data_IF_057834014935
#
_entry.id   IF_057834014935
#
_cell.length_a   1.000
_cell.length_b   1.000
_cell.length_c   1.000
_cell.angle_alpha   90.00
_cell.angle_beta   90.00
_cell.angle_gamma   90.00
#
_symmetry.space_group_name_H-M   'P 1'
#
loop_
_entity.id
_entity.type
_entity.pdbx_description
1 polymer ?
#
# COMPACT_ATOMS: atom_id res chain seq x y z
N UNK A 1 21.10 -18.17 17.39
CA UNK A 1 21.89 -19.13 16.11
C UNK A 1 21.58 -18.03 15.12
N UNK A 2 22.77 -17.00 15.33
CA UNK A 2 22.47 -15.71 14.21
C UNK A 2 22.96 -15.57 13.25
N UNK A 3 22.11 -15.37 11.73
CA UNK A 3 22.47 -15.46 10.72
C UNK A 3 22.53 -13.94 10.01
N UNK A 4 24.34 -13.87 10.25
CA UNK A 4 24.83 -12.67 9.35
C UNK A 4 24.23 -12.30 8.13
N UNK A 5 23.67 -11.29 7.63
CA UNK A 5 23.34 -10.92 6.03
C UNK A 5 24.24 -9.57 5.97
N UNK A 6 25.42 -9.52 5.74
CA UNK A 6 26.62 -8.41 4.92
C UNK A 6 27.08 -9.34 4.03
N UNK A 7 26.65 -9.05 2.46
CA UNK A 7 27.32 -9.11 1.25
C UNK A 7 26.85 -8.24 0.49
N UNK A 8 28.00 -7.13 0.56
CA UNK A 8 27.62 -5.94 -0.82
C UNK A 8 28.07 -6.60 -1.43
N UNK A 9 27.58 -6.62 -3.07
CA UNK A 9 28.02 -7.13 -4.24
C UNK A 9 27.51 -6.07 -5.20
N UNK A 10 28.24 -5.27 -6.19
CA UNK A 10 28.09 -4.65 -7.17
C UNK A 10 27.42 -5.48 -8.33
N UNK A 11 26.18 -5.11 -8.54
CA UNK A 11 25.59 -5.78 -9.66
C UNK A 11 25.49 -4.94 -10.81
N UNK A 12 26.38 -4.99 -11.85
CA UNK A 12 25.99 -4.50 -12.94
C UNK A 12 25.13 -5.28 -13.68
N UNK A 13 23.99 -4.23 -13.68
CA UNK A 13 23.17 -4.73 -14.52
C UNK A 13 22.93 -6.03 -16.28
N UNK A 14 22.61 -6.88 -16.02
CA UNK A 14 22.39 -7.82 -17.18
C UNK A 14 20.73 -8.05 -17.36
N UNK A 15 20.33 -7.41 -18.58
CA UNK A 15 18.67 -7.62 -19.11
C UNK A 15 18.69 -8.77 -19.36
N UNK A 16 19.29 -9.79 -19.25
CA UNK A 16 19.59 -11.39 -20.09
C UNK A 16 19.60 -12.48 -19.38
N UNK A 17 19.85 -12.13 -17.82
CA UNK A 17 19.55 -13.15 -16.37
C UNK A 17 18.13 -13.14 -15.77
N UNK A 18 17.06 -11.93 -16.15
CA UNK A 18 16.45 -11.68 -15.63
C UNK A 18 15.00 -12.25 -16.62
N UNK A 19 15.05 -12.53 -17.83
CA UNK A 19 14.32 -12.68 -18.82
C UNK A 19 14.34 -14.61 -18.59
N UNK A 20 15.28 -15.06 -18.12
CA UNK A 20 15.26 -16.87 -17.62
C UNK A 20 14.56 -17.08 -17.11
N UNK A 21 14.58 -16.26 -16.17
CA UNK A 21 14.05 -16.53 -14.21
C UNK A 21 12.47 -15.92 -14.22
N UNK A 22 11.81 -15.17 -15.84
CA UNK A 22 10.62 -15.15 -16.20
C UNK A 22 9.71 -16.07 -16.67
N UNK A 23 10.85 -16.63 -17.41
CA UNK A 23 9.92 -17.76 -18.45
C UNK A 23 9.75 -18.67 -17.50
N UNK A 24 10.59 -19.00 -16.55
CA UNK A 24 10.64 -20.56 -15.07
C UNK A 24 9.61 -20.10 -14.65
N UNK A 25 9.24 -18.79 -14.47
CA UNK A 25 8.06 -18.24 -13.26
C UNK A 25 6.91 -18.15 -13.55
N UNK A 26 6.46 -18.35 -14.87
CA UNK A 26 5.45 -18.43 -15.82
C UNK A 26 5.03 -19.66 -16.01
N UNK A 27 6.00 -20.71 -16.56
CA UNK A 27 5.38 -21.86 -16.53
C UNK A 27 5.40 -22.97 -14.68
N UNK A 28 5.82 -22.40 -14.10
CA UNK A 28 5.76 -22.63 -12.99
C UNK A 28 4.20 -22.49 -12.44
N UNK A 29 3.79 -21.53 -12.32
CA UNK A 29 2.33 -20.44 -11.83
C UNK A 29 0.99 -20.56 -12.71
N UNK A 30 1.43 -21.43 -14.04
CA UNK A 30 0.08 -21.03 -15.07
C UNK A 30 -0.15 -22.68 -15.86
N UNK A 31 -0.28 -23.35 -14.60
CA UNK A 31 -0.23 -25.01 -14.95
C UNK A 31 -2.06 -25.16 -15.26
N UNK A 32 -3.09 -24.62 -15.16
CA UNK A 32 -4.16 -24.87 -15.44
C UNK A 32 -5.21 -23.54 -16.08
N UNK A 33 -4.84 -23.87 -17.44
CA UNK A 33 -5.54 -22.86 -18.29
C UNK A 33 -7.14 -22.95 -18.15
N UNK A 34 -7.48 -23.74 -17.65
CA UNK A 34 -9.13 -23.94 -17.46
C UNK A 34 -9.80 -24.35 -15.95
N UNK A 35 -9.40 -23.45 -15.40
CA UNK A 35 -10.50 -22.91 -13.59
C UNK A 35 -10.68 -21.75 -13.89
N UNK A 36 -12.19 -21.72 -13.67
CA UNK A 36 -13.39 -21.12 -13.81
C UNK A 36 -12.92 -20.14 -12.22
N UNK A 37 -11.89 -19.24 -12.82
CA UNK A 37 -11.64 -18.49 -11.10
C UNK A 37 -12.39 -17.07 -11.33
N UNK A 38 -12.81 -16.95 -9.92
CA UNK A 38 -13.51 -15.15 -10.46
C UNK A 38 -13.24 -13.85 -10.55
N UNK A 39 -11.40 -13.86 -10.47
CA UNK A 39 -10.34 -13.10 -10.84
C UNK A 39 -9.54 -13.08 -11.81
N UNK A 40 -8.93 -12.81 -12.28
CA UNK A 40 -8.51 -12.78 -14.04
C UNK A 40 -6.60 -13.82 -13.22
N UNK A 41 -5.87 -14.27 -13.89
CA UNK A 41 -4.82 -14.92 -12.80
C UNK A 41 -3.28 -14.14 -13.69
N UNK A 42 -3.33 -12.96 -12.61
CA UNK A 42 -2.00 -12.09 -12.68
C UNK A 42 -1.22 -12.86 -13.59
N UNK A 43 -0.48 -14.46 -12.63
CA UNK A 43 0.56 -14.52 -13.00
C UNK A 43 0.65 -15.26 -14.14
N UNK A 44 -0.33 -15.52 -14.71
CA UNK A 44 -0.33 -16.10 -16.50
C UNK A 44 -0.44 -15.13 -17.50
N UNK A 45 -0.50 -13.49 -17.06
CA UNK A 45 -0.33 -12.29 -17.72
C UNK A 45 1.02 -12.68 -18.49
N UNK A 46 1.13 -12.57 -20.45
CA UNK A 46 2.41 -12.19 -19.95
C UNK A 46 3.07 -11.11 -20.28
N UNK A 47 4.51 -11.07 -19.85
CA UNK A 47 5.44 -9.88 -19.64
C UNK A 47 4.69 -8.64 -20.72
N UNK A 48 4.85 -7.83 -20.03
CA UNK A 48 4.81 -6.61 -21.34
C UNK A 48 5.79 -6.24 -21.56
N UNK A 49 5.80 -6.12 -23.15
CA UNK A 49 7.24 -5.02 -23.04
C UNK A 49 7.13 -3.95 -23.16
N UNK A 50 8.05 -3.04 -22.05
CA UNK A 50 8.06 -1.54 -21.24
C UNK A 50 8.91 -0.78 -22.42
N UNK A 51 8.17 0.07 -22.85
CA UNK A 51 8.57 0.87 -23.75
C UNK A 51 10.14 1.88 -23.32
N UNK A 52 11.05 2.20 -23.75
CA UNK A 52 12.44 2.67 -22.77
C UNK A 52 12.49 4.05 -22.64
N UNK A 53 11.81 4.57 -23.47
CA UNK A 53 11.23 5.94 -23.58
C UNK A 53 10.77 6.92 -22.81
N UNK A 54 10.03 6.07 -21.23
CA UNK A 54 9.53 6.64 -20.20
C UNK A 54 9.65 6.12 -19.35
N UNK A 55 9.39 6.81 -18.08
CA UNK A 55 10.10 6.25 -16.20
C UNK A 55 8.83 5.43 -16.00
N UNK A 56 7.38 5.88 -16.30
CA UNK A 56 6.37 4.42 -15.93
C UNK A 56 6.35 3.85 -17.42
N UNK A 57 6.28 1.82 -16.36
CA UNK A 57 5.98 0.94 -17.35
C UNK A 57 4.91 1.46 -18.11
N UNK A 58 5.21 1.85 -19.47
CA UNK A 58 4.61 1.91 -20.43
C UNK A 58 4.31 0.99 -21.70
N UNK A 59 3.61 0.62 -22.29
CA UNK A 59 3.31 -0.42 -23.52
C UNK A 59 2.20 -0.12 -24.36
N UNK A 60 2.76 -0.69 -25.64
CA UNK A 60 1.35 -0.31 -26.87
C UNK A 60 0.46 -1.42 -26.50
N UNK A 61 -1.24 -1.52 -26.68
CA UNK A 61 -1.95 -2.32 -26.62
C UNK A 61 -2.20 -2.63 -28.42
N UNK A 62 -2.94 -2.98 -28.35
CA UNK A 62 -3.13 -4.26 -29.55
C UNK A 62 -4.12 -2.85 -30.76
N UNK A 63 -4.58 -1.98 -30.30
CA UNK A 63 -4.74 -0.67 -30.89
C UNK A 63 -3.90 0.19 -30.94
N UNK A 64 -2.31 0.07 -30.23
CA UNK A 64 -1.36 0.61 -30.63
C UNK A 64 -1.54 2.14 -29.72
N UNK A 65 -2.26 1.88 -28.57
CA UNK A 65 -2.24 2.88 -27.67
C UNK A 65 -1.69 2.70 -26.60
N UNK A 66 -1.51 3.95 -26.04
CA UNK A 66 -0.56 3.80 -24.96
C UNK A 66 -0.90 3.61 -23.93
N UNK A 67 -0.63 2.48 -22.86
CA UNK A 67 -1.08 2.41 -21.72
C UNK A 67 0.35 2.28 -20.85
N UNK A 68 -0.18 3.00 -19.37
CA UNK A 68 0.69 3.09 -18.49
C UNK A 68 0.15 2.38 -17.12
N UNK A 69 1.25 1.26 -16.51
CA UNK A 69 1.13 0.75 -14.80
C UNK A 69 1.71 2.06 -14.12
N UNK A 70 1.67 2.70 -12.84
CA UNK A 70 1.85 3.57 -11.59
C UNK A 70 3.44 3.12 -11.84
N UNK A 71 3.74 4.39 -11.92
CA UNK A 71 5.91 4.76 -11.42
C UNK A 71 6.17 4.05 -10.01
N UNK A 72 4.80 4.04 -9.08
CA UNK A 72 5.46 4.21 -7.48
C UNK A 72 3.69 3.98 -6.85
N UNK A 73 3.32 3.11 -5.82
CA UNK A 73 2.27 3.18 -4.94
C UNK A 73 2.45 3.31 -3.69
N UNK A 74 1.57 4.47 -3.02
CA UNK A 74 1.59 4.84 -1.82
C UNK A 74 0.79 4.14 -1.21
N UNK A 75 0.79 2.92 -0.43
CA UNK A 75 0.39 1.42 -0.31
C UNK A 75 -0.41 1.59 1.18
N UNK A 76 0.12 2.51 2.17
CA UNK A 76 -0.04 2.27 3.54
C UNK A 76 -0.01 3.81 3.87
N UNK A 77 -0.45 4.39 5.29
CA UNK A 77 -1.59 3.35 6.07
C UNK A 77 -2.98 4.42 6.00
N UNK A 78 -4.10 3.93 6.27
CA UNK A 78 -4.99 4.45 6.81
C UNK A 78 -4.86 5.05 7.61
N UNK A 79 -5.12 6.02 7.62
CA UNK A 79 -5.46 7.39 9.30
C UNK A 79 -4.61 7.77 9.39
N UNK A 80 -3.12 7.63 8.47
CA UNK A 80 -1.45 7.80 9.10
C UNK A 80 -1.02 9.06 7.81
N UNK A 81 -2.05 9.46 7.38
CA UNK A 81 -1.54 11.25 6.41
C UNK A 81 -1.42 10.40 5.11
N UNK A 82 -1.63 9.69 4.47
CA UNK A 82 -1.22 9.01 2.92
C UNK A 82 -2.18 10.47 2.09
N UNK A 83 -3.78 10.58 2.18
CA UNK A 83 -4.06 12.08 1.48
C UNK A 83 -3.44 13.22 1.34
N UNK A 84 -2.81 13.76 2.44
CA UNK A 84 -2.14 14.72 2.35
C UNK A 84 -0.77 14.59 1.77
N UNK A 85 -0.54 13.54 2.03
CA UNK A 85 1.30 13.01 1.54
C UNK A 85 0.79 12.73 -0.02
N UNK A 86 0.14 12.36 -0.60
CA UNK A 86 -0.21 12.27 -2.38
C UNK A 86 -0.83 13.32 -2.66
N UNK A 87 -1.30 14.40 -1.86
CA UNK A 87 -1.71 15.60 -2.62
C UNK A 87 -0.45 16.29 -2.58
N UNK A 88 0.41 16.39 -1.74
CA UNK A 88 2.10 17.06 -1.67
C UNK A 88 2.59 16.55 -3.08
N UNK A 89 2.62 15.15 -3.37
CA UNK A 89 2.97 14.59 -4.24
C UNK A 89 2.72 15.00 -5.65
N UNK A 90 1.30 15.27 -5.95
CA UNK A 90 0.79 15.68 -6.93
C UNK A 90 1.50 16.95 -7.47
N UNK A 91 1.43 17.77 -6.46
CA UNK A 91 1.86 19.44 -6.50
C UNK A 91 3.45 19.37 -7.06
N UNK A 92 4.03 18.81 -7.30
CA UNK A 92 5.69 18.51 -7.94
C UNK A 92 4.95 17.98 -9.30
N UNK A 93 5.66 18.97 -10.25
CA UNK A 93 5.49 19.01 -11.79
C UNK A 93 5.09 17.88 -12.61
N UNK A 94 6.19 17.29 -12.18
CA UNK A 94 6.64 16.08 -13.05
C UNK A 94 5.54 14.77 -12.39
N UNK A 95 4.66 14.93 -11.45
CA UNK A 95 3.95 14.15 -10.64
C UNK A 95 2.46 14.59 -10.63
N UNK A 96 1.63 13.01 -11.84
CA UNK A 96 0.24 13.00 -12.10
C UNK A 96 -0.26 12.01 -11.03
N UNK A 97 -1.54 12.66 -10.93
CA UNK A 97 -2.94 11.91 -9.94
C UNK A 97 -3.01 10.82 -10.98
N UNK A 98 -4.05 9.97 -10.68
CA UNK A 98 -4.79 9.27 -11.48
C UNK A 98 -5.99 9.81 -10.86
N UNK A 99 -7.31 8.90 -11.97
CA UNK A 99 -8.51 8.70 -11.97
C UNK A 99 -9.38 8.53 -11.04
N UNK A 100 -8.34 7.58 -9.83
CA UNK A 100 -9.35 7.02 -8.78
C UNK A 100 -9.73 8.06 -7.94
N UNK A 101 -10.19 7.57 -6.66
CA UNK A 101 -10.84 8.41 -6.01
C UNK A 101 -10.25 9.26 -5.12
N UNK A 102 -10.64 10.38 -5.05
CA UNK A 102 -9.59 11.79 -4.57
C UNK A 102 -8.66 11.89 -5.64
N UNK A 103 -8.38 11.76 -6.61
CA UNK A 103 -7.25 11.64 -7.46
C UNK A 103 -5.85 10.39 -7.13
N UNK A 104 -6.38 9.77 -6.49
CA UNK A 104 -5.42 8.99 -6.36
C UNK A 104 -5.78 7.32 -6.10
N UNK A 105 -6.79 6.44 -5.28
CA UNK A 105 -6.96 5.64 -4.74
C UNK A 105 -7.86 4.52 -6.02
N UNK A 106 -7.03 4.01 -6.20
CA UNK A 106 -7.82 2.79 -7.77
C UNK A 106 -9.26 2.06 -6.22
N UNK A 107 -7.86 1.65 -5.38
CA UNK A 107 -8.78 0.19 -4.72
C UNK A 107 -8.72 -1.03 -5.56
N UNK A 108 -7.83 -1.22 -6.21
CA UNK A 108 -8.00 -2.54 -6.98
C UNK A 108 -7.63 -3.60 -6.58
N UNK A 109 -5.81 -3.67 -6.02
CA UNK A 109 -5.55 -4.21 -5.53
C UNK A 109 -5.75 -5.69 -4.43
N UNK A 110 -6.48 -4.64 -3.13
CA UNK A 110 -7.11 -5.02 -1.93
C UNK A 110 -8.18 -5.43 -1.78
N UNK A 111 -9.18 -4.28 -2.90
CA UNK A 111 -10.47 -4.53 -3.10
C UNK A 111 -11.56 -5.26 -4.36
N UNK A 112 -11.25 -3.89 -4.96
CA UNK A 112 -12.40 -3.85 -6.33
C UNK A 112 -12.05 -5.25 -7.30
N UNK A 113 -10.41 -5.96 -7.15
CA UNK A 113 -10.28 -7.05 -8.12
C UNK A 113 -11.06 -7.85 -7.48
N UNK A 114 -10.87 -8.42 -6.04
CA UNK A 114 -12.14 -9.23 -5.71
C UNK A 114 -13.35 -9.01 -5.10
N UNK A 115 -14.08 -8.23 -5.82
CA UNK A 115 -15.42 -7.51 -5.82
C UNK A 115 -15.86 -7.48 -4.41
N UNK A 116 -14.65 -6.77 -3.60
CA UNK A 116 -15.14 -6.44 -2.22
C UNK A 116 -15.04 -4.64 -1.30
N UNK A 117 -15.88 -4.64 -0.69
CA UNK A 117 -16.05 -3.10 -0.18
C UNK A 117 -15.96 -3.05 1.45
N UNK A 118 -15.34 -3.09 2.45
CA UNK A 118 -15.63 -3.22 3.72
C UNK A 118 -16.26 -4.13 4.20
N UNK A 119 -17.73 -4.05 4.71
CA UNK A 119 -18.79 -5.18 4.94
C UNK A 119 -19.68 -5.43 3.69
N UNK A 120 -19.46 -5.05 2.72
CA UNK A 120 -20.38 -5.09 1.45
C UNK A 120 -19.32 -5.73 -0.24
N UNK A 121 -20.15 -6.75 -0.60
CA UNK A 121 -19.50 -7.42 -1.81
C UNK A 121 -20.07 -6.19 -2.61
N UNK A 122 -19.64 -6.16 -4.16
CA UNK A 122 -19.31 -5.38 -5.07
C UNK A 122 -18.81 -5.49 -6.52
N UNK A 123 -19.36 -5.01 -8.03
CA UNK A 123 -18.70 -5.46 -9.03
C UNK A 123 -17.74 -5.54 -9.12
N UNK A 124 -17.08 -6.68 -9.03
CA UNK A 124 -15.42 -7.04 -9.78
C UNK A 124 -15.03 -6.39 -10.63
N UNK A 125 -13.85 -5.76 -10.40
CA UNK A 125 -12.99 -5.18 -11.71
C UNK A 125 -11.72 -6.10 -12.42
N UNK A 126 -11.64 -6.00 -13.80
CA UNK A 126 -10.60 -6.66 -14.43
C UNK A 126 -9.51 -5.86 -14.15
N UNK A 127 -8.07 -6.53 -15.05
CA UNK A 127 -6.50 -5.67 -15.13
C UNK A 127 -6.94 -4.27 -16.03
N UNK A 128 -7.76 -4.73 -16.92
CA UNK A 128 -8.24 -3.48 -18.10
C UNK A 128 -8.90 -2.17 -17.03
N UNK A 129 -9.74 -2.65 -16.07
CA UNK A 129 -10.12 -1.20 -15.28
C UNK A 129 -9.45 -0.88 -14.44
N UNK A 130 -8.03 -1.54 -13.95
CA UNK A 130 -7.43 -1.12 -12.97
C UNK A 130 -6.51 0.32 -14.01
N UNK A 131 -6.47 -0.42 -15.60
CA UNK A 131 -4.85 0.48 -16.28
C UNK A 131 -5.53 1.91 -16.58
N UNK A 132 -7.11 1.27 -16.44
CA UNK A 132 -8.15 2.92 -17.17
C UNK A 132 -7.93 3.70 -15.76
N UNK A 133 -7.24 3.32 -14.44
CA UNK A 133 -7.13 4.51 -14.18
C UNK A 133 -6.22 5.66 -14.22
N UNK A 134 -4.80 5.18 -15.01
CA UNK A 134 -3.86 5.93 -15.28
C UNK A 134 -3.98 6.56 -16.99
N UNK A 135 -5.04 6.07 -17.60
CA UNK A 135 -5.43 6.38 -19.07
C UNK A 135 -5.29 7.91 -19.59
N UNK A 136 -5.62 9.12 -18.87
CA UNK A 136 -5.35 10.35 -18.74
C UNK A 136 -3.76 11.10 -18.25
N UNK A 137 -3.56 10.20 -17.19
CA UNK A 137 -1.78 10.47 -16.62
C UNK A 137 -1.22 9.74 -18.41
N UNK A 138 -1.46 8.75 -18.73
CA UNK A 138 -0.69 8.17 -19.72
C UNK A 138 -0.50 8.83 -21.18
N UNK A 139 -1.73 9.38 -21.47
CA UNK A 139 -2.00 10.03 -22.33
C UNK A 139 -0.77 11.38 -22.31
N UNK A 140 -1.11 12.20 -21.01
CA UNK A 140 -0.18 13.43 -21.03
C UNK A 140 0.99 13.23 -21.19
N UNK A 141 1.60 11.74 -20.34
CA UNK A 141 2.67 11.32 -20.43
C UNK A 141 3.54 11.24 -21.76
N UNK A 142 2.88 10.38 -22.74
CA UNK A 142 2.93 10.11 -24.18
C UNK A 142 2.88 11.60 -24.86
N UNK A 143 2.54 12.39 -24.32
CA UNK A 143 2.30 14.00 -25.11
C UNK A 143 3.63 14.93 -24.59
N UNK A 144 4.10 14.37 -23.75
CA UNK A 144 5.01 15.34 -23.10
C UNK A 144 6.36 14.71 -23.29
N UNK A 145 7.13 15.71 -24.36
CA UNK A 145 8.63 14.98 -24.54
C UNK A 145 9.82 15.97 -23.49
N UNK A 146 10.82 15.48 -23.41
CA UNK A 146 12.35 16.33 -23.53
C UNK A 146 12.56 16.30 -24.71
N UNK A 147 14.05 17.90 -24.86
CA UNK A 147 14.72 17.33 -25.99
C UNK A 147 15.37 16.26 -26.57
N UNK A 148 15.44 14.82 -25.57
CA UNK A 148 16.12 13.91 -26.25
C UNK A 148 14.44 12.51 -26.69
N UNK A 149 13.73 13.37 -26.23
CA UNK A 149 12.37 12.12 -26.41
C UNK A 149 11.83 11.41 -25.53
N UNK A 150 12.58 11.85 -24.33
CA UNK A 150 12.22 11.19 -23.27
C UNK A 150 11.01 11.45 -21.84
N UNK A 151 10.56 10.90 -21.56
CA UNK A 151 9.44 11.30 -20.72
C UNK A 151 9.57 11.26 -19.41
N UNK A 152 9.61 12.34 -19.39
CA UNK A 152 10.31 12.28 -17.20
C UNK A 152 8.88 12.35 -16.42
N UNK A 153 7.22 12.42 -16.47
CA UNK A 153 6.42 12.35 -15.99
C UNK A 153 6.01 11.19 -15.45
N UNK A 154 5.92 11.14 -14.39
CA UNK A 154 5.23 10.25 -13.47
C UNK A 154 4.03 10.18 -13.26
N UNK A 155 3.17 8.94 -12.69
CA UNK A 155 1.95 9.11 -12.17
C UNK A 155 2.49 7.77 -11.13
N UNK A 156 1.09 7.71 -9.74
CA UNK A 156 1.11 6.75 -9.15
C UNK A 156 -0.21 6.17 -8.63
N UNK A 157 -0.04 4.80 -7.63
CA UNK A 157 -1.50 4.43 -7.34
C UNK A 157 -1.46 4.98 -5.48
N UNK A 158 -2.47 5.75 -5.36
CA UNK A 158 -2.13 5.93 -3.49
C UNK A 158 -3.21 5.48 -2.83
N UNK A 159 -3.27 3.62 -3.24
CA UNK A 159 -4.38 3.16 -1.84
C UNK A 159 -3.74 2.53 -0.88
N UNK A 160 -4.03 2.89 0.25
CA UNK A 160 -3.44 2.60 1.83
C UNK A 160 -3.48 1.57 2.07
N UNK A 161 -4.95 0.45 1.66
CA UNK A 161 -5.84 -0.83 1.71
C UNK A 161 -4.46 -1.98 1.27
N UNK A 162 -3.62 -1.55 0.15
CA UNK A 162 -3.44 -2.20 -0.44
C UNK A 162 -2.20 -3.38 0.33
N UNK A 163 -1.23 -1.80 1.61
CA UNK A 163 -0.72 -2.83 2.60
C UNK A 163 -0.78 -3.89 3.27
N UNK A 164 -2.13 -4.50 3.67
CA UNK A 164 -3.09 -4.50 4.66
C UNK A 164 -4.01 -5.48 4.50
N UNK A 165 -4.87 -5.07 3.78
CA UNK A 165 -5.78 -5.98 2.91
C UNK A 165 -5.60 -7.00 2.13
N UNK A 166 -5.08 -8.39 2.76
CA UNK A 166 -5.58 -9.58 2.06
C UNK A 166 -6.56 -10.39 1.42
N UNK A 167 -7.38 -10.11 2.54
CA UNK A 167 -8.69 -10.88 2.66
C UNK A 167 -8.94 -11.64 1.49
N UNK A 168 -8.79 -10.57 0.45
CA UNK A 168 -9.05 -11.60 -1.11
C UNK A 168 -8.20 -12.64 -1.05
N UNK A 169 -7.02 -13.08 -0.71
CA UNK A 169 -5.99 -13.97 -1.11
C UNK A 169 -6.59 -15.72 -1.87
N UNK A 170 -7.84 -15.52 -0.99
CA UNK A 170 -8.16 -17.02 -1.55
C UNK A 170 -8.66 -16.95 -2.54
N UNK A 171 -9.22 -15.72 -3.52
CA UNK A 171 -9.49 -15.54 -4.88
C UNK A 171 -8.67 -15.58 -5.84
N UNK A 172 -6.58 -15.64 -5.17
CA UNK A 172 -5.86 -15.83 -6.10
C UNK A 172 -5.75 -17.29 -6.60
N UNK A 173 -5.92 -17.46 -7.82
CA UNK A 173 -5.74 -19.07 -8.35
C UNK A 173 -4.85 -20.03 -7.68
N UNK A 174 -3.53 -19.65 -7.60
CA UNK A 174 -2.43 -20.04 -6.90
C UNK A 174 -2.29 -20.55 -5.45
N UNK A 175 -3.65 -19.59 -4.96
CA UNK A 175 -4.29 -20.75 -3.51
C UNK A 175 -5.12 -21.60 -3.30
N UNK A 176 -5.30 -21.65 -4.66
CA UNK A 176 -6.46 -22.53 -3.92
C UNK A 176 -6.24 -23.70 -3.18
N UNK A 177 -7.08 -24.21 -2.32
CA UNK A 177 -7.28 -25.07 -1.58
C UNK A 177 -6.19 -25.07 -0.54
N UNK A 178 -5.20 -23.81 -0.35
CA UNK A 178 -4.47 -23.53 0.50
C UNK A 178 -5.26 -23.39 1.68
N UNK A 179 -4.68 -23.68 3.03
CA UNK A 179 -4.84 -23.17 4.77
C UNK A 179 -4.60 -21.81 5.01
N UNK A 180 -3.65 -21.20 4.13
CA UNK A 180 -2.98 -19.69 4.40
C UNK A 180 -2.24 -19.11 2.78
N UNK A 181 -2.09 -18.34 2.58
CA UNK A 181 -1.85 -17.41 1.32
C UNK A 181 -0.01 -17.80 0.71
N UNK A 182 -0.12 -18.40 -0.06
CA UNK A 182 1.44 -18.54 -0.84
C UNK A 182 2.03 -17.28 -1.55
N UNK A 183 0.64 -16.63 -2.28
CA UNK A 183 0.73 -15.78 -3.10
C UNK A 183 -0.16 -14.29 -2.50
N UNK A 184 0.61 -13.52 -2.24
CA UNK A 184 -0.05 -12.10 -1.91
C UNK A 184 0.02 -11.27 -3.28
N UNK A 185 -1.05 -9.73 -3.00
CA UNK A 185 -0.60 -8.72 -3.54
C UNK A 185 0.71 -8.30 -3.88
N UNK A 186 1.40 -8.39 -3.07
CA UNK A 186 2.97 -8.34 -3.35
C UNK A 186 3.79 -9.17 -4.81
N UNK A 187 3.02 -9.84 -4.45
CA UNK A 187 3.82 -11.39 -5.83
C UNK A 187 2.81 -10.59 -6.79
N UNK A 188 2.11 -10.55 -7.08
CA UNK A 188 0.91 -10.73 -8.37
C UNK A 188 1.79 -8.86 -8.78
N UNK A 189 1.99 -8.03 -8.08
CA UNK A 189 2.55 -6.61 -8.28
C UNK A 189 4.19 -6.98 -8.78
N UNK A 190 4.79 -7.53 -8.28
CA UNK A 190 6.50 -8.15 -8.83
C UNK A 190 6.39 -8.61 -10.13
N UNK A 191 5.38 -9.76 -10.38
CA UNK A 191 5.00 -10.60 -12.38
C UNK A 191 4.80 -9.20 -12.76
N UNK A 192 4.39 -8.33 -12.32
CA UNK A 192 4.25 -7.09 -13.79
C UNK A 192 5.30 -6.13 -13.87
N UNK A 193 5.65 -5.40 -12.72
CA UNK A 193 6.50 -4.71 -12.62
C UNK A 193 7.36 -4.72 -11.38
N UNK A 194 8.37 -5.34 -11.51
CA UNK A 194 9.62 -5.63 -10.65
C UNK A 194 10.11 -4.73 -9.82
N UNK A 195 10.50 -3.62 -10.73
CA UNK A 195 10.91 -2.34 -10.10
C UNK A 195 10.14 -1.42 -9.53
N UNK A 196 8.92 -1.67 -8.99
CA UNK A 196 8.14 -0.87 -8.54
C UNK A 196 8.64 -0.30 -7.42
N UNK A 197 8.06 1.59 -7.27
CA UNK A 197 8.48 2.02 -5.92
C UNK A 197 7.57 2.06 -5.17
N UNK A 198 8.06 1.60 -3.61
CA UNK A 198 6.98 2.18 -2.64
C UNK A 198 6.87 2.81 -1.72
N UNK A 199 5.56 3.90 -1.14
CA UNK A 199 5.98 4.75 -0.37
C UNK A 199 5.12 4.30 0.90
N UNK A 200 5.14 4.21 2.07
CA UNK A 200 4.20 4.11 3.28
C UNK A 200 4.47 5.29 4.29
N UNK A 201 3.27 5.28 4.81
CA UNK A 201 3.59 6.99 6.04
C UNK A 201 2.68 5.47 7.21
N UNK A 202 3.31 5.26 8.42
CA UNK A 202 3.08 5.04 9.51
C UNK A 202 2.34 5.92 10.66
N UNK A 203 1.54 5.52 11.81
CA UNK A 203 1.58 6.63 12.57
C UNK A 203 1.72 5.30 13.99
N UNK A 204 1.31 6.20 14.87
CA UNK A 204 1.24 5.14 16.09
C UNK A 204 -0.12 4.66 16.33
N UNK A 205 0.26 3.44 16.28
CA UNK A 205 -1.12 2.14 15.90
C UNK A 205 -2.15 2.50 16.56
N UNK A 206 -1.70 2.87 18.24
CA UNK A 206 -3.05 3.79 18.64
C UNK A 206 -4.06 4.70 18.66
N UNK A 207 -3.18 5.18 17.98
CA UNK A 207 -3.95 6.65 17.67
C UNK A 207 -4.62 6.83 15.69
N UNK A 208 -3.85 5.75 15.62
CA UNK A 208 -4.08 5.35 13.75
C UNK A 208 -5.58 4.70 14.31
N UNK A 209 -5.47 3.86 15.14
CA UNK A 209 -7.27 3.03 15.25
C UNK A 209 -8.13 4.08 15.98
N UNK A 210 -7.65 5.08 16.74
CA UNK A 210 -8.50 5.98 17.51
C UNK A 210 -8.94 6.91 16.44
N UNK A 211 -8.10 7.18 15.59
CA UNK A 211 -8.75 8.06 14.03
C UNK A 211 -9.82 7.49 13.46
N UNK A 212 -9.57 6.49 13.04
CA UNK A 212 -10.15 5.36 12.05
C UNK A 212 -11.33 5.08 12.76
N UNK A 213 -11.61 4.72 13.71
CA UNK A 213 -13.32 4.40 14.44
C UNK A 213 -13.77 5.44 14.18
N UNK A 214 -14.00 7.29 14.69
CA UNK A 214 -14.26 8.17 14.47
C UNK A 214 -14.39 8.67 12.68
N UNK A 215 -13.56 8.21 11.87
CA UNK A 215 -13.39 8.33 10.76
C UNK A 215 -14.39 7.92 10.00
N UNK A 216 -14.67 6.16 10.38
CA UNK A 216 -15.48 5.51 10.01
C UNK A 216 -17.13 5.59 10.68
N UNK A 217 -17.01 6.04 11.79
CA UNK A 217 -18.22 6.10 12.69
C UNK A 217 -18.46 5.16 13.08
N UNK A 218 -17.68 4.34 13.36
CA UNK A 218 -18.18 2.93 13.76
C UNK A 218 -18.79 2.42 14.87
N UNK A 219 -19.22 3.78 16.00
CA UNK A 219 -20.25 4.07 16.81
C UNK A 219 -20.76 5.14 17.31
N UNK A 220 -21.14 5.30 18.30
CA UNK A 220 -21.28 6.80 19.00
C UNK A 220 -19.33 7.55 19.49
N UNK A 221 -19.81 8.93 19.05
CA UNK A 221 -18.62 9.63 19.85
C UNK A 221 -18.13 9.68 21.17
N UNK A 222 -18.09 8.46 21.27
CA UNK A 222 -17.72 8.26 22.96
C UNK A 222 -16.35 7.66 23.59
N UNK A 223 -15.42 8.07 24.02
CA UNK A 223 -14.54 7.45 25.26
C UNK A 223 -15.23 5.80 25.26
N UNK A 224 -16.31 5.66 25.97
CA UNK A 224 -17.02 4.39 26.31
C UNK A 224 -17.46 3.54 25.34
N UNK A 225 -17.97 4.15 23.78
CA UNK A 225 -18.18 3.12 22.99
C UNK A 225 -17.07 3.06 22.34
N UNK A 226 -15.70 3.31 22.35
CA UNK A 226 -14.66 3.31 21.72
C UNK A 226 -13.78 1.49 23.11
N UNK A 227 -14.16 2.00 24.23
CA UNK A 227 -13.51 1.27 24.78
C UNK A 227 -14.63 -0.52 24.61
N UNK A 228 -15.70 -0.17 24.43
CA UNK A 228 -16.61 -1.81 23.96
C UNK A 228 -16.27 -2.20 22.79
N UNK A 229 -15.80 -0.81 22.05
CA UNK A 229 -15.70 -1.61 20.43
C UNK A 229 -13.93 -2.17 20.31
N UNK A 230 -13.36 -1.64 21.25
CA UNK A 230 -12.30 -2.78 21.18
C UNK A 230 -11.73 -3.73 22.11
N UNK A 231 -12.70 -3.73 23.08
CA UNK A 231 -12.48 -5.31 23.71
C UNK A 231 -14.01 -6.62 22.83
N UNK A 232 -14.67 -5.84 22.47
CA UNK A 232 -15.09 -6.87 21.24
C UNK A 232 -13.91 -7.01 20.43
N UNK A 233 -12.89 -6.25 19.74
CA UNK A 233 -12.24 -6.65 18.37
C UNK A 233 -11.14 -7.40 19.26
N UNK A 234 -10.65 -7.24 20.29
CA UNK A 234 -9.51 -8.05 21.20
C UNK A 234 -10.51 -9.23 21.25
N UNK A 235 -11.29 -9.69 21.97
CA UNK A 235 -11.93 -10.97 21.69
C UNK A 235 -12.26 -11.78 20.35
N UNK A 236 -12.56 -10.93 19.49
CA UNK A 236 -12.46 -11.73 17.86
C UNK A 236 -11.03 -12.18 17.78
N UNK A 237 -10.41 -11.43 18.13
CA UNK A 237 -8.65 -12.07 18.16
C UNK A 237 -8.65 -12.82 18.57
N UNK A 238 -8.63 -13.05 20.25
CA UNK A 238 -8.34 -13.90 20.96
C UNK A 238 -8.78 -15.46 20.62
N UNK A 239 -10.21 -15.27 19.93
CA UNK A 239 -11.06 -16.80 19.23
C UNK A 239 -10.72 -17.07 18.20
N UNK A 240 -10.58 -16.38 17.69
CA UNK A 240 -9.36 -16.67 16.15
C UNK A 240 -8.48 -17.31 16.76
N UNK A 241 -6.94 -16.73 17.14
CA UNK A 241 -5.74 -16.91 17.74
C UNK A 241 -6.36 -18.74 18.85
N UNK A 242 -7.13 -18.74 19.16
CA UNK A 242 -7.28 -20.37 20.02
C UNK A 242 -6.93 -21.59 18.94
N UNK A 243 -7.43 -21.71 17.73
CA UNK A 243 -6.91 -22.19 16.53
C UNK A 243 -6.60 -22.12 14.97
N UNK A 244 -5.92 -21.23 15.30
CA UNK A 244 -5.43 -20.30 14.25
C UNK A 244 -4.17 -19.64 14.40
N UNK A 245 -3.58 -19.64 13.38
CA UNK A 245 -1.75 -18.83 13.58
C UNK A 245 -2.67 -17.20 13.44
N UNK A 246 -1.79 -16.15 14.55
CA UNK A 246 -2.01 -14.73 13.67
C UNK A 246 -2.22 -14.43 12.49
N UNK A 247 -1.07 -15.14 11.58
CA UNK A 247 -1.38 -14.68 10.36
C UNK A 247 -2.43 -15.04 9.48
N UNK A 248 -2.95 -16.25 9.74
CA UNK A 248 -4.53 -16.44 9.35
C UNK A 248 -5.99 -15.70 9.84
N UNK A 249 -5.98 -15.20 10.81
CA UNK A 249 -6.85 -14.66 11.27
C UNK A 249 -6.58 -13.09 10.94
N UNK A 250 -5.39 -12.44 10.41
CA UNK A 250 -5.46 -11.15 10.21
C UNK A 250 -5.49 -11.12 8.69
N UNK A 251 -5.41 -12.32 7.85
CA UNK A 251 -6.02 -12.56 6.80
C UNK A 251 -7.35 -13.31 5.97
N UNK A 252 -8.21 -13.09 7.59
CA UNK A 252 -9.14 -14.32 7.09
C UNK A 252 -10.22 -13.12 7.02
N UNK A 253 -11.18 -13.51 5.69
CA UNK A 253 -12.10 -12.25 5.52
C UNK A 253 -13.40 -12.31 6.35
N UNK A 254 -13.65 -13.31 7.26
CA UNK A 254 -14.45 -13.27 8.22
C UNK A 254 -14.25 -12.56 9.35
N UNK A 255 -13.36 -12.53 10.02
CA UNK A 255 -12.45 -11.63 11.25
C UNK A 255 -12.87 -10.35 10.52
N UNK A 256 -12.65 -9.65 9.14
CA UNK A 256 -12.14 -8.36 9.04
C UNK A 256 -13.89 -8.03 8.91
N UNK A 257 -14.99 -8.59 8.45
CA UNK A 257 -15.82 -8.40 8.44
C UNK A 257 -16.41 -8.53 10.03
N UNK A 258 -15.89 -9.08 10.54
CA UNK A 258 -16.25 -8.98 12.29
C UNK A 258 -16.04 -7.23 12.67
N UNK A 259 -14.59 -6.79 12.47
CA UNK A 259 -13.69 -6.14 12.79
C UNK A 259 -14.27 -4.66 12.33
N UNK A 260 -14.74 -5.13 10.81
CA UNK A 260 -14.91 -3.09 9.68
C UNK A 260 -16.25 -2.87 10.64
N UNK A 261 -17.26 -3.33 11.32
CA UNK A 261 -18.35 -2.96 12.40
C UNK A 261 -18.08 -2.62 13.31
N UNK A 262 -16.22 -2.72 14.37
CA UNK A 262 -16.02 -1.94 15.51
C UNK A 262 -14.70 -1.73 15.59
N UNK A 263 -13.79 -1.85 16.08
CA UNK A 263 -12.65 -1.02 15.72
C UNK A 263 -11.44 -1.80 15.15
N UNK A 264 -10.79 -1.45 13.99
CA UNK A 264 -10.20 -2.45 13.51
C UNK A 264 -8.72 -2.36 13.85
N UNK A 265 -8.61 -2.87 14.76
CA UNK A 265 -7.43 -3.40 15.66
C UNK A 265 -6.62 -4.28 14.56
N UNK A 266 -6.77 -5.11 13.91
CA UNK A 266 -5.88 -5.47 12.55
C UNK A 266 -4.75 -4.64 11.89
N UNK A 267 -5.78 -3.48 11.74
CA UNK A 267 -4.48 -2.39 10.86
C UNK A 267 -3.30 -2.33 11.36
N UNK A 268 -3.23 -2.40 12.76
CA UNK A 268 -1.99 -2.14 13.61
C UNK A 268 -0.75 -2.80 13.54
N UNK A 269 -0.92 -4.15 12.86
CA UNK A 269 -0.05 -4.66 13.03
C UNK A 269 0.66 -4.68 11.90
N UNK A 270 1.28 -3.76 11.68
CA UNK A 270 2.20 -3.27 10.76
C UNK A 270 3.11 -4.30 10.58
N UNK A 271 4.45 -5.05 11.38
CA UNK A 271 5.36 -5.88 11.40
C UNK A 271 5.08 -6.67 10.55
N UNK A 272 3.46 -7.65 10.77
CA UNK A 272 2.91 -9.08 9.93
C UNK A 272 2.79 -8.59 8.75
N UNK A 273 2.56 -7.45 8.25
CA UNK A 273 2.44 -6.99 6.73
C UNK A 273 3.26 -6.79 6.04
N UNK A 274 4.32 -5.92 6.48
CA UNK A 274 5.52 -5.07 6.07
C UNK A 274 6.54 -6.51 5.50
N UNK A 275 6.53 -7.50 6.62
CA UNK A 275 7.31 -8.71 6.41
C UNK A 275 6.76 -9.46 4.88
N UNK A 276 5.53 -9.27 4.48
CA UNK A 276 5.01 -9.63 3.21
C UNK A 276 5.45 -9.16 2.06
N UNK A 277 5.81 -8.13 2.38
CA UNK A 277 5.98 -7.53 1.29
C UNK A 277 7.93 -7.31 0.83
N UNK A 278 8.58 -7.30 2.05
CA UNK A 278 9.67 -7.43 2.51
C UNK A 278 10.47 -8.99 2.04
N UNK A 279 9.83 -9.82 1.87
CA UNK A 279 10.02 -11.37 1.07
C UNK A 279 10.08 -11.03 -0.37
N UNK A 280 9.19 -10.18 -1.27
CA UNK A 280 9.05 -9.67 -2.38
C UNK A 280 9.78 -8.73 -2.90
N UNK A 281 9.77 -7.62 -2.44
CA UNK A 281 10.75 -6.69 -3.26
C UNK A 281 11.86 -6.24 -1.93
N UNK A 282 12.85 -5.92 -2.34
CA UNK A 282 14.14 -5.17 -1.91
C UNK A 282 13.81 -4.39 -1.24
N UNK A 283 14.65 -3.67 -0.16
CA UNK A 283 14.09 -2.74 1.07
C UNK A 283 14.58 -0.98 0.18
N UNK A 284 15.31 -1.24 -0.42
CA UNK A 284 15.40 0.20 -1.16
C UNK A 284 14.58 0.39 -2.19
N UNK A 285 13.60 -0.25 -2.52
CA UNK A 285 12.20 0.12 -2.99
C UNK A 285 11.47 0.75 -2.30
N UNK A 286 11.62 1.05 -1.02
CA UNK A 286 10.66 1.40 -0.33
C UNK A 286 10.87 2.78 0.74
N UNK A 287 10.69 3.57 0.62
CA UNK A 287 10.23 4.93 1.80
C UNK A 287 9.23 4.42 2.92
N UNK A 288 9.82 5.09 3.87
CA UNK A 288 8.53 4.45 5.34
C UNK A 288 8.90 5.67 5.69
N UNK A 289 8.00 5.97 6.08
CA UNK A 289 7.51 7.68 7.22
C UNK A 289 6.55 7.20 8.32
N UNK A 290 7.35 7.89 8.96
CA UNK A 290 6.40 8.33 10.19
C UNK A 290 5.50 9.63 9.83
N UNK A 291 4.04 9.61 10.31
CA UNK A 291 3.46 10.81 10.50
C UNK A 291 4.07 11.89 11.41
N UNK A 292 4.56 11.43 12.74
CA UNK A 292 5.21 12.31 13.57
C UNK A 292 6.32 13.12 13.39
N UNK A 293 7.18 12.34 12.35
CA UNK A 293 8.71 12.85 12.00
C UNK A 293 8.13 13.69 10.89
N UNK A 294 7.32 13.52 9.52
CA UNK A 294 6.93 13.61 8.05
C UNK A 294 6.08 15.54 8.97
N UNK A 295 5.14 15.18 10.04
CA UNK A 295 4.12 16.42 10.05
C UNK A 295 5.26 17.93 10.91
N UNK A 296 6.45 17.11 11.23
CA UNK A 296 7.20 18.13 11.91
C UNK A 296 8.55 18.98 10.75
N UNK A 297 9.02 18.35 9.80
CA UNK A 297 9.65 18.50 8.74
C UNK A 297 8.86 18.05 7.21
N UNK A 298 7.87 18.81 6.57
CA UNK A 298 7.52 18.24 5.46
C UNK A 298 9.01 18.58 4.58
N UNK A 299 9.19 19.65 4.52
CA UNK A 299 10.47 20.05 3.44
C UNK A 299 11.54 19.00 3.55
N UNK A 300 11.93 18.54 4.59
CA UNK A 300 13.27 17.42 4.11
C UNK A 300 12.34 16.25 3.64
N UNK A 301 11.28 15.82 4.28
CA UNK A 301 10.68 14.42 3.43
C UNK A 301 9.88 14.48 2.42
N UNK A 302 9.38 15.50 2.20
CA UNK A 302 8.70 15.81 0.62
C UNK A 302 10.15 15.82 -0.53
N UNK A 303 11.28 16.52 -0.08
CA UNK A 303 12.65 16.39 -0.33
C UNK A 303 13.32 14.87 -1.15
N UNK A 304 13.03 14.26 0.05
CA UNK A 304 13.46 12.54 0.16
C UNK A 304 12.77 12.33 -1.05
N UNK A 305 11.23 11.96 -0.99
CA UNK A 305 10.49 11.26 -1.36
C UNK A 305 10.62 11.62 -3.22
N UNK A 306 11.20 13.46 -3.28
CA UNK A 306 11.11 13.80 -4.92
C UNK A 306 12.34 12.97 -5.30
N UNK A 307 13.44 12.83 -4.81
CA UNK A 307 14.48 12.07 -4.82
C UNK A 307 14.54 10.64 -5.20
N UNK A 308 13.56 10.33 -4.42
CA UNK A 308 13.32 8.56 -4.66
C UNK A 308 12.81 8.44 -5.83
N UNK A 309 11.83 8.96 -5.85
CA UNK A 309 11.03 9.25 -6.88
C UNK A 309 11.79 9.30 -8.45
N UNK A 310 13.08 10.52 -8.49
CA UNK A 310 13.80 10.74 -9.04
C UNK A 310 13.11 11.84 -10.11
N UNK A 311 11.97 12.16 -9.00
CA UNK A 311 11.04 13.35 -10.55
C UNK A 311 11.79 14.68 -10.10
N UNK A 312 13.07 15.39 -9.64
CA UNK A 312 13.93 16.56 -9.61
C UNK A 312 14.23 16.84 -8.36
N UNK A 313 14.71 17.82 -8.05
CA UNK A 313 14.76 18.42 -6.83
C UNK A 313 14.12 19.84 -6.71
N UNK A 314 13.67 20.13 -6.08
CA UNK A 314 12.80 21.85 -5.81
C UNK A 314 13.22 22.53 -4.61
N UNK A 315 14.13 23.59 -4.71
CA UNK A 315 14.30 24.30 -3.85
C UNK A 315 13.07 24.66 -2.34
N UNK A 316 13.39 24.88 -1.54
CA UNK A 316 12.52 25.50 -1.06
C UNK A 316 11.11 26.35 -1.08
N UNK A 317 12.08 27.76 -1.81
CA UNK A 317 10.95 28.10 -2.46
C UNK A 317 9.99 27.58 -3.59
N UNK A 318 10.65 26.70 -4.36
CA UNK A 318 9.87 26.13 -5.62
C UNK A 318 8.60 25.41 -4.83
N UNK A 319 8.83 24.54 -3.36
CA UNK A 319 8.07 24.04 -3.17
C UNK A 319 6.94 24.61 -2.15
N UNK A 320 6.99 25.71 -1.41
CA UNK A 320 6.40 27.07 -1.09
C UNK A 320 5.62 27.20 -1.96
N UNK A 321 6.17 28.21 -3.10
CA UNK A 321 5.61 28.47 -4.29
C UNK A 321 4.18 27.22 -4.93
N UNK A 322 4.44 26.23 -4.86
CA UNK A 322 3.53 25.10 -5.30
C UNK A 322 2.84 24.71 -4.43
N UNK A 323 2.78 25.00 -3.22
CA UNK A 323 1.58 24.87 -2.30
C UNK A 323 1.90 23.73 -1.35
N UNK A 324 3.12 22.94 -1.67
CA UNK A 324 3.84 21.47 -1.29
C UNK A 324 3.76 21.36 0.36
N UNK A 325 4.33 23.25 0.62
CA UNK A 325 4.29 23.33 2.32
C UNK A 325 3.06 23.61 2.66
N UNK A 326 2.01 23.56 2.37
CA UNK A 326 1.02 24.64 3.12
C UNK A 326 0.38 23.58 3.81
N UNK A 327 -0.48 23.94 5.23
CA UNK A 327 -1.22 22.96 5.67
C UNK A 327 -3.01 23.04 5.14
N UNK A 328 -3.37 23.61 4.16
CA UNK A 328 -4.29 23.87 3.36
C UNK A 328 -5.56 22.36 3.52
N UNK A 329 -4.64 21.44 3.02
CA UNK A 329 -4.68 20.15 3.13
C UNK A 329 -5.32 18.57 4.17
N UNK A 330 -4.70 19.07 5.47
CA UNK A 330 -4.39 18.38 6.64
C UNK A 330 -5.94 18.29 7.02
N UNK A 331 -6.28 16.72 6.73
CA UNK A 331 -7.80 16.94 7.02
C UNK A 331 -7.51 15.76 8.80
N UNK A 332 -8.01 16.77 9.64
CA UNK A 332 -8.38 16.64 10.95
C UNK A 332 -9.99 15.41 10.95
N UNK A 333 -9.94 14.60 11.75
CA UNK A 333 -11.70 13.92 11.32
C UNK A 333 -11.93 15.39 12.38
N UNK A 334 -13.01 15.92 12.22
CA UNK A 334 -13.88 17.08 13.30
C UNK A 334 -14.55 16.34 14.60
N UNK A 335 -14.95 15.10 14.07
CA UNK A 335 -15.10 14.65 15.80
C UNK A 335 -14.28 14.13 16.53
N UNK A 336 -13.20 13.74 15.85
CA UNK A 336 -11.97 13.72 16.98
C UNK A 336 -11.56 15.01 17.67
N UNK A 337 -12.13 16.46 17.37
CA UNK A 337 -12.09 17.64 17.98
C UNK A 337 -13.06 17.92 19.63
N UNK A 338 -14.45 16.86 18.93
CA UNK A 338 -15.53 16.91 20.18
C UNK A 338 -15.55 15.75 21.28
N UNK A 339 -14.68 14.82 20.58
CA UNK A 339 -14.87 13.61 21.93
C UNK A 339 -13.71 13.67 22.68
N UNK A 340 -13.85 13.34 24.10
CA UNK A 340 -12.78 13.18 25.18
C UNK A 340 -12.02 12.11 24.73
N UNK A 341 -10.73 12.35 25.62
CA UNK A 341 -9.58 10.94 25.51
C UNK A 341 -10.26 9.78 25.34
N UNK A 342 -9.01 9.09 24.84
CA UNK A 342 -9.65 7.62 25.08
C UNK A 342 -8.92 7.38 26.75
N UNK A 343 -9.80 6.40 27.03
CA UNK A 343 -9.41 5.97 28.78
C UNK A 343 -7.95 4.88 28.61
N UNK A 344 -7.54 5.76 29.82
CA UNK A 344 -6.31 5.26 29.94
C UNK A 344 -5.78 3.39 30.13
N UNK A 345 -7.13 2.56 30.89
CA UNK A 345 -7.58 1.60 30.65
C UNK A 345 -6.99 0.67 29.11
N UNK A 346 -8.28 1.42 28.41
CA UNK A 346 -8.04 1.07 26.86
C UNK A 346 -6.75 1.27 26.00
N UNK A 347 -6.11 2.39 26.55
CA UNK A 347 -4.92 2.65 25.92
C UNK A 347 -3.59 1.49 26.24
N UNK A 348 -4.16 0.92 27.81
CA UNK A 348 -3.06 0.30 28.48
C UNK A 348 -3.09 -1.21 27.29
N UNK A 349 -4.84 -1.53 27.25
CA UNK A 349 -4.86 -2.56 26.27
C UNK A 349 -4.50 -2.92 24.89
N UNK A 350 -4.32 -1.32 24.49
CA UNK A 350 -3.66 -1.22 23.28
C UNK A 350 -2.38 -1.16 23.37
N UNK A 351 -1.33 -0.76 24.28
CA UNK A 351 -0.26 -1.21 24.31
C UNK A 351 0.25 -2.36 24.47
N UNK A 352 -0.29 -2.89 25.47
CA UNK A 352 -0.13 -4.56 25.59
C UNK A 352 -0.37 -5.20 24.17
N UNK A 353 -1.20 -4.49 23.31
CA UNK A 353 -1.59 -5.66 22.28
C UNK A 353 -0.36 -5.67 20.97
N UNK A 354 -0.05 -4.06 21.08
CA UNK A 354 1.12 -3.72 19.62
C UNK A 354 2.49 -3.70 20.38
N UNK A 355 2.93 -3.50 21.35
CA UNK A 355 4.37 -3.61 21.67
C UNK A 355 4.99 -4.34 21.63
N UNK A 356 4.62 -5.81 21.47
CA UNK A 356 5.51 -6.74 20.69
C UNK A 356 5.57 -6.29 19.39
N UNK A 357 5.08 -6.31 18.82
CA UNK A 357 4.93 -5.87 17.07
C UNK A 357 5.34 -4.99 16.96
N UNK A 358 5.93 -3.63 17.21
CA UNK A 358 6.30 -2.30 17.46
C UNK A 358 7.68 -2.45 17.60
N UNK A 359 8.32 -3.50 18.32
CA UNK A 359 9.78 -3.82 18.61
C UNK A 359 10.11 -4.59 17.45
N UNK A 360 9.37 -5.75 17.15
CA UNK A 360 9.92 -6.41 15.83
C UNK A 360 9.73 -5.70 14.73
N UNK A 361 8.53 -4.77 14.58
CA UNK A 361 8.88 -3.97 13.31
C UNK A 361 10.48 -2.85 13.43
N UNK A 362 10.06 -1.92 14.75
CA UNK A 362 11.80 -1.64 14.97
C UNK A 362 13.28 -2.06 14.40
N UNK A 363 13.16 -3.72 14.80
CA UNK A 363 14.66 -4.31 14.16
C UNK A 363 14.15 -4.71 12.98
N UNK A 364 13.00 -4.69 12.60
CA UNK A 364 12.66 -4.83 10.84
C UNK A 364 13.31 -3.81 9.81
N UNK A 365 12.68 -2.73 10.35
CA UNK A 365 12.80 -1.00 9.94
C UNK A 365 14.76 -0.77 10.34
N UNK A 366 15.19 -1.31 11.44
CA UNK A 366 16.36 -0.55 11.99
C UNK A 366 15.94 0.68 12.47
N UNK A 367 15.23 0.96 13.28
CA UNK A 367 15.34 2.36 13.63
C UNK A 367 13.64 1.97 15.30
N UNK A 368 14.55 2.61 16.09
CA UNK A 368 13.92 2.16 17.38
C UNK A 368 12.29 3.18 17.65
N UNK A 369 12.39 4.27 16.86
CA UNK A 369 11.25 4.98 16.96
C UNK A 369 9.89 4.97 16.48
N UNK A 370 10.12 3.77 15.69
CA UNK A 370 8.92 2.71 15.46
C UNK A 370 8.37 1.80 16.64
N UNK A 371 8.68 2.15 17.99
CA UNK A 371 8.70 1.55 19.40
C UNK A 371 7.25 2.17 19.71
N UNK A 372 7.01 3.43 19.33
CA UNK A 372 5.85 4.55 19.89
C UNK A 372 6.16 4.90 21.39
#
# INVERSE_FOLDING_TARGET
MFLDFNASSKIHSSRSNESHLRIDHQEKYCQNKRQNTKVEDILCMKPFQYLPNFKNPCWKDVNHAIKCLPYFMLIGMDKSGSSDLFDRLIKHPEIKGNTGSRGKETMWWSWKRYGLWLTRTIKRQNFNDYTSYFAVSAEQISNTTNDQGYHNLITGDGTPMDMWDFRGWPQIPQNMNKSEPEILTPHLIRHLYPEMKFIIILRNPIDRLYSDYFFLKLGRPTSAAFDVAVNSSLQILNECNRVNSLRKCLYDAKQHYKWDIKARIHLGFYYVYLLEWFKVFPRDQFIILRTEDYSTDVFHHMSELHKFLGAGDLSLKQMNDLGILSKEHVYETKAKQKVALMSNVTREKLLNLYTPFNNELAVLLNDSRFRW
#
